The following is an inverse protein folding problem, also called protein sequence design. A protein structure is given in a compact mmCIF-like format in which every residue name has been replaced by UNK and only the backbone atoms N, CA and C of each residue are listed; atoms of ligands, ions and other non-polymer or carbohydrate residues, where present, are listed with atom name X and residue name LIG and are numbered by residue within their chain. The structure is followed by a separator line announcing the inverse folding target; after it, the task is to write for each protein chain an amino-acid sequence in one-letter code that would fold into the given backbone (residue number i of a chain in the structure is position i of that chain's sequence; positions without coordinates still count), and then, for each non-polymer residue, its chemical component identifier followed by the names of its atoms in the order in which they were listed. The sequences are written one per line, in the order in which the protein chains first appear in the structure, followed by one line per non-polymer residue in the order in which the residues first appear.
data_IF_646497754874
#
_entry.id   IF_646497754874
#
_cell.length_a   1.000
_cell.length_b   1.000
_cell.length_c   1.000
_cell.angle_alpha   90.00
_cell.angle_beta   90.00
_cell.angle_gamma   90.00
#
_symmetry.space_group_name_H-M   'P 1'
#
loop_
_entity.id
_entity.type
_entity.pdbx_description
1 polymer ?
#
# COMPACT_ATOMS: atom_id res chain seq x y z
N UNK A 1 -5.62 5.23 47.73
CA UNK A 1 -4.86 4.31 47.04
C UNK A 1 -4.06 5.67 46.03
N UNK A 2 -2.38 5.98 46.31
CA UNK A 2 -1.81 6.62 46.26
C UNK A 2 -1.44 6.21 44.80
N UNK A 3 -1.43 6.79 43.80
CA UNK A 3 -0.91 6.31 42.33
C UNK A 3 0.48 6.57 42.28
N UNK A 4 1.33 4.82 42.60
CA UNK A 4 3.02 5.44 42.65
C UNK A 4 3.42 6.31 41.06
N UNK A 5 4.15 6.85 41.49
CA UNK A 5 4.82 7.69 40.35
C UNK A 5 5.65 6.96 39.50
N UNK A 6 5.32 6.15 38.60
CA UNK A 6 5.90 5.85 37.64
C UNK A 6 7.08 7.13 37.10
N UNK A 7 8.71 6.41 37.82
CA UNK A 7 9.66 7.59 37.71
C UNK A 7 10.49 7.47 36.19
N UNK A 8 11.28 7.85 35.43
CA UNK A 8 12.06 7.31 34.44
C UNK A 8 12.84 6.58 35.00
N UNK A 9 13.45 6.34 35.59
CA UNK A 9 14.31 5.12 35.77
C UNK A 9 13.51 3.90 36.17
N UNK A 10 11.98 3.69 36.01
CA UNK A 10 11.48 2.81 35.94
C UNK A 10 10.92 2.61 34.90
N UNK A 11 11.62 2.77 33.71
CA UNK A 11 10.94 2.84 32.02
C UNK A 11 12.30 2.55 31.70
N UNK A 12 13.06 0.94 31.57
CA UNK A 12 13.94 0.87 30.59
C UNK A 12 13.71 0.49 29.18
N UNK A 13 14.68 1.01 28.56
CA UNK A 13 14.51 1.14 26.78
C UNK A 13 13.87 -0.15 26.82
N UNK A 14 12.90 -0.51 25.99
CA UNK A 14 12.22 -1.71 25.41
C UNK A 14 10.91 -2.44 26.25
N UNK A 15 11.06 -1.48 27.30
CA UNK A 15 9.83 -2.09 28.24
C UNK A 15 8.44 -1.18 27.89
N UNK A 16 8.33 -0.55 27.09
CA UNK A 16 7.33 0.09 26.33
C UNK A 16 7.18 -0.27 24.77
N UNK A 17 5.61 -0.73 24.79
CA UNK A 17 5.64 -1.30 23.49
C UNK A 17 5.66 -0.43 22.34
N UNK A 18 6.29 -0.34 21.48
CA UNK A 18 5.97 0.54 20.12
C UNK A 18 5.83 -0.24 18.83
N UNK A 19 5.39 0.73 18.17
CA UNK A 19 4.56 0.45 16.78
C UNK A 19 5.84 0.21 15.31
N UNK A 20 6.60 -0.34 16.36
CA UNK A 20 7.97 -1.19 15.21
C UNK A 20 7.74 -2.62 15.01
N UNK A 21 8.45 -3.44 13.76
CA UNK A 21 8.48 -2.55 12.80
C UNK A 21 7.57 -1.78 12.09
N UNK A 22 7.86 -0.72 11.23
CA UNK A 22 7.29 0.12 10.50
C UNK A 22 7.74 0.64 9.12
N UNK A 23 7.29 0.35 8.23
CA UNK A 23 7.76 1.71 6.73
C UNK A 23 6.42 2.20 6.40
N UNK A 24 7.38 3.21 5.29
CA UNK A 24 6.59 3.65 4.82
C UNK A 24 7.50 3.79 3.09
N UNK A 25 6.48 3.41 2.33
CA UNK A 25 7.26 3.35 0.50
C UNK A 25 6.17 3.93 0.02
N UNK A 26 6.56 4.58 -1.36
CA UNK A 26 5.84 5.00 -2.10
C UNK A 26 6.42 5.18 -3.47
N UNK A 27 5.79 5.30 -5.08
CA UNK A 27 6.03 5.42 -6.08
C UNK A 27 7.08 6.71 -6.30
N UNK A 28 8.28 6.08 -7.13
CA UNK A 28 9.40 7.00 -7.06
C UNK A 28 8.92 7.70 -9.02
N UNK A 29 8.46 6.96 -9.90
CA UNK A 29 8.14 7.38 -11.68
C UNK A 29 6.90 6.51 -11.66
N UNK A 30 6.54 7.23 -12.78
CA UNK A 30 5.12 6.32 -13.47
C UNK A 30 5.35 5.17 -13.72
N UNK A 31 4.03 4.34 -13.21
CA UNK A 31 4.00 2.68 -13.90
C UNK A 31 3.17 2.42 -14.77
N UNK A 32 3.25 2.18 -16.40
CA UNK A 32 2.30 2.01 -17.42
C UNK A 32 1.47 0.15 -16.71
N UNK A 33 0.17 0.35 -16.87
CA UNK A 33 -0.25 -0.77 -16.47
C UNK A 33 -0.93 -1.02 -18.05
N UNK A 34 -0.82 -2.58 -18.09
CA UNK A 34 -1.24 -3.36 -19.74
C UNK A 34 -2.87 -3.09 -19.31
N UNK A 35 -4.18 -2.92 -20.26
CA UNK A 35 -5.56 -3.27 -20.00
C UNK A 35 -5.79 -4.40 -19.47
N UNK A 36 -6.39 -4.66 -18.28
CA UNK A 36 -6.86 -5.69 -17.92
C UNK A 36 -5.85 -6.84 -17.44
N UNK A 37 -4.34 -6.42 -17.36
CA UNK A 37 -3.79 -7.52 -16.52
C UNK A 37 -3.34 -6.94 -15.42
N UNK A 38 -3.23 -8.29 -14.27
CA UNK A 38 -2.91 -7.90 -13.04
C UNK A 38 -1.27 -7.74 -13.18
N UNK A 39 -0.63 -6.49 -12.59
CA UNK A 39 0.71 -6.29 -12.01
C UNK A 39 0.66 -5.64 -10.60
N UNK A 40 1.75 -5.64 -10.70
CA UNK A 40 2.64 -5.43 -9.36
C UNK A 40 2.87 -4.18 -9.08
N UNK A 41 2.32 -3.45 -8.35
CA UNK A 41 2.77 -2.43 -8.06
C UNK A 41 4.43 -1.99 -7.64
N UNK A 42 4.82 -0.62 -7.98
CA UNK A 42 6.12 -0.65 -7.39
C UNK A 42 6.36 0.93 -6.64
N UNK A 43 6.90 -0.23 -5.55
CA UNK A 43 6.49 1.31 -4.38
C UNK A 43 8.40 1.58 -4.43
N UNK A 44 9.39 2.09 -5.37
CA UNK A 44 10.91 2.03 -4.93
C UNK A 44 11.64 3.38 -4.57
N UNK A 45 10.27 4.37 -3.87
CA UNK A 45 11.22 5.05 -3.02
C UNK A 45 11.25 4.99 -1.30
N UNK A 46 11.14 4.46 -1.00
CA UNK A 46 11.54 3.93 0.76
C UNK A 46 11.97 5.57 1.28
N UNK A 47 10.35 5.89 2.29
CA UNK A 47 10.67 7.25 2.83
C UNK A 47 11.31 7.16 4.15
N UNK A 48 10.62 5.96 4.73
CA UNK A 48 11.30 5.30 5.67
C UNK A 48 11.15 3.75 6.22
N UNK A 49 11.93 2.63 7.00
CA UNK A 49 12.17 1.95 6.89
C UNK A 49 12.31 0.93 8.49
N UNK A 50 11.85 0.80 9.37
CA UNK A 50 11.83 1.07 10.95
C UNK A 50 12.41 -0.45 11.20
N UNK A 51 13.17 -1.22 11.17
CA UNK A 51 13.27 -2.47 11.54
C UNK A 51 13.95 -3.26 10.03
N UNK A 52 13.75 -2.95 8.55
CA UNK A 52 14.66 -3.20 7.33
C UNK A 52 13.13 -4.49 6.90
N UNK A 53 12.27 -4.41 7.17
CA UNK A 53 11.26 -4.96 7.10
C UNK A 53 10.86 -4.74 5.37
N UNK A 54 10.93 -4.18 4.39
CA UNK A 54 10.60 -3.42 3.46
C UNK A 54 11.62 -3.88 2.44
N UNK A 55 11.62 -4.35 1.64
CA UNK A 55 12.18 -4.58 0.41
C UNK A 55 12.04 -3.74 -1.00
N UNK A 56 12.64 -2.68 -1.32
CA UNK A 56 12.09 -1.75 -2.57
C UNK A 56 12.68 -2.18 -3.89
N UNK A 57 13.46 -3.50 -4.11
CA UNK A 57 14.19 -4.27 -5.50
C UNK A 57 12.58 -4.84 -5.40
N UNK A 58 12.19 -5.61 -4.56
CA UNK A 58 11.10 -6.70 -4.72
C UNK A 58 9.83 -5.92 -4.25
N UNK A 59 9.77 -4.64 -3.97
CA UNK A 59 8.10 -4.23 -3.39
C UNK A 59 7.72 -4.59 -2.49
N UNK A 60 8.59 -5.22 -1.33
CA UNK A 60 7.56 -6.68 -0.53
C UNK A 60 7.66 -5.97 0.95
N UNK A 61 6.60 -6.12 1.74
CA UNK A 61 7.09 -6.23 3.37
C UNK A 61 6.84 -7.76 3.58
N UNK A 62 8.14 -7.86 5.18
CA UNK A 62 7.94 -8.99 5.48
C UNK A 62 8.29 -8.49 7.26
N UNK A 63 7.07 -8.88 7.48
CA UNK A 63 7.32 -8.31 8.88
C UNK A 63 8.31 -8.54 9.84
N UNK A 64 8.73 -9.64 9.70
CA UNK A 64 9.74 -10.53 10.54
C UNK A 64 9.52 -10.79 12.11
N UNK A 65 8.74 -11.05 12.30
CA UNK A 65 7.77 -11.21 13.77
C UNK A 65 6.48 -11.57 13.53
N UNK A 66 6.20 -12.69 14.52
CA UNK A 66 4.58 -13.30 14.60
C UNK A 66 3.49 -12.23 15.32
N UNK A 67 2.45 -12.16 14.82
CA UNK A 67 1.81 -11.16 15.31
C UNK A 67 0.38 -10.23 14.49
N UNK A 68 0.32 -9.21 14.71
CA UNK A 68 -0.71 -8.37 13.84
C UNK A 68 0.32 -7.05 13.17
N UNK A 69 -0.16 -6.62 12.02
CA UNK A 69 -0.21 -5.54 11.34
C UNK A 69 -0.98 -4.87 10.43
N UNK A 70 -1.15 -3.73 10.96
CA UNK A 70 -1.66 -2.83 9.87
C UNK A 70 -1.36 -2.36 8.57
N UNK A 71 -1.72 -2.70 7.62
CA UNK A 71 -1.57 -2.44 5.99
C UNK A 71 -2.47 -1.77 5.53
N UNK A 72 -1.90 -0.64 4.97
CA UNK A 72 -2.71 0.04 3.83
C UNK A 72 -1.66 0.61 2.78
N UNK A 73 -2.78 0.57 1.59
CA UNK A 73 -2.04 1.49 0.11
C UNK A 73 -2.93 2.01 -0.37
N UNK A 74 -2.38 3.06 -1.27
CA UNK A 74 -3.24 3.45 -2.27
C UNK A 74 -2.73 3.53 -3.46
N UNK A 75 -3.17 3.91 -4.75
CA UNK A 75 -2.91 4.05 -6.16
C UNK A 75 -4.20 4.93 -6.70
N UNK A 76 -3.41 5.63 -6.96
CA UNK A 76 -3.80 7.06 -7.99
C UNK A 76 -3.49 7.06 -9.52
N UNK A 77 -4.47 6.71 -10.37
CA UNK A 77 -4.27 6.23 -11.58
C UNK A 77 -4.77 7.89 -13.14
N UNK A 78 -4.14 7.47 -14.13
CA UNK A 78 -4.43 8.24 -15.17
C UNK A 78 -4.66 7.24 -16.11
N UNK A 79 -6.01 7.88 -17.31
CA UNK A 79 -5.68 7.43 -19.02
C UNK A 79 -5.97 8.82 -19.39
N UNK A 80 -5.07 8.78 -20.48
CA UNK A 80 -4.95 10.16 -21.51
C UNK A 80 -6.47 10.21 -22.06
N UNK A 81 -7.00 8.97 -22.52
CA UNK A 81 -8.52 8.62 -23.35
C UNK A 81 -9.54 9.10 -22.62
N UNK A 82 -9.28 9.08 -21.38
CA UNK A 82 -10.51 9.54 -20.08
C UNK A 82 -11.27 7.76 -20.33
N UNK A 83 -10.92 6.77 -20.23
CA UNK A 83 -11.79 5.40 -20.72
C UNK A 83 -11.89 4.73 -19.50
N UNK A 84 -11.33 4.95 -18.14
CA UNK A 84 -11.53 3.97 -17.01
C UNK A 84 -13.38 3.51 -17.18
N UNK A 85 -13.16 2.48 -16.83
CA UNK A 85 -14.24 1.57 -16.49
C UNK A 85 -14.28 0.99 -15.16
N UNK A 86 -13.06 0.32 -14.92
CA UNK A 86 -12.47 -0.04 -13.56
C UNK A 86 -10.94 -0.43 -13.30
N UNK A 87 -10.55 0.19 -11.82
CA UNK A 87 -9.82 -0.16 -11.18
C UNK A 87 -9.95 -0.71 -10.11
N UNK A 88 -9.04 -1.66 -9.57
CA UNK A 88 -8.93 -2.69 -9.10
C UNK A 88 -7.37 -2.56 -7.61
N UNK A 89 -7.45 -2.51 -6.60
CA UNK A 89 -6.14 -2.56 -5.96
C UNK A 89 -6.40 -3.68 -4.72
N UNK A 90 -5.46 -4.34 -4.90
CA UNK A 90 -5.23 -5.83 -3.72
C UNK A 90 -4.01 -5.90 -3.31
N UNK A 91 -4.33 -6.63 -1.87
CA UNK A 91 -3.21 -6.98 -1.21
C UNK A 91 -3.14 -8.18 -1.21
N UNK A 92 -1.95 -9.02 -1.60
CA UNK A 92 -1.26 -10.62 -1.51
C UNK A 92 -0.75 -10.59 -0.30
N UNK A 93 -1.16 -11.96 -0.02
CA UNK A 93 -0.07 -12.40 1.58
C UNK A 93 0.48 -13.71 0.80
N UNK A 94 1.42 -13.82 0.51
CA UNK A 94 2.12 -14.94 0.45
C UNK A 94 1.84 -16.14 -1.29
N UNK A 95 1.62 -15.35 -2.25
CA UNK A 95 1.39 -15.33 -3.32
C UNK A 95 -0.26 -15.28 -3.16
N UNK A 96 -1.18 -15.09 -2.24
CA UNK A 96 -2.44 -14.89 -2.31
C UNK A 96 -3.02 -14.07 -1.75
N UNK A 97 -4.20 -13.72 -3.08
CA UNK A 97 -4.85 -12.38 -2.66
C UNK A 97 -5.70 -12.58 -1.06
N UNK A 98 -5.94 -11.53 -0.59
CA UNK A 98 -6.44 -11.52 0.83
C UNK A 98 -7.15 -10.06 0.87
N UNK A 99 -7.22 -9.61 0.36
CA UNK A 99 -8.09 -7.85 -0.13
C UNK A 99 -8.06 -7.70 -1.23
N UNK A 100 -8.79 -7.08 -1.97
CA UNK A 100 -9.63 -6.76 -2.85
C UNK A 100 -10.29 -5.17 -2.65
N UNK A 101 -9.84 -4.39 -3.58
CA UNK A 101 -10.36 -3.22 -3.66
C UNK A 101 -11.29 -3.18 -4.82
N UNK A 102 -12.22 -2.80 -5.20
CA UNK A 102 -12.99 -2.22 -7.04
C UNK A 102 -13.60 -1.01 -7.01
N UNK A 103 -13.10 -0.36 -7.82
CA UNK A 103 -13.61 0.84 -8.33
C UNK A 103 -14.21 0.60 -9.43
N UNK A 104 -15.64 0.95 -10.21
CA UNK A 104 -16.17 0.33 -11.62
C UNK A 104 -17.78 1.19 -12.01
N UNK A 105 -17.51 1.73 -13.19
CA UNK A 105 -18.34 2.35 -13.38
C UNK A 105 -18.80 2.02 -14.65
N UNK A 106 -20.10 2.03 -14.70
CA UNK A 106 -21.27 1.43 -15.57
C UNK A 106 -21.58 2.06 -16.51
N UNK A 107 -21.21 3.27 -16.70
CA UNK A 107 -21.78 3.94 -17.94
C UNK A 107 -20.83 4.26 -19.14
N UNK A 108 -21.85 3.54 -20.91
CA UNK A 108 -20.30 3.88 -22.08
C UNK A 108 -20.37 5.08 -22.22
N UNK A 109 -21.19 6.11 -21.28
CA UNK A 109 -20.54 7.72 -21.59
C UNK A 109 -20.13 8.69 -20.40
N UNK A 110 -19.35 7.78 -19.36
CA UNK A 110 -18.45 8.72 -19.11
C UNK A 110 -17.16 8.57 -18.67
N UNK A 111 -17.14 9.57 -19.16
CA UNK A 111 -14.96 10.03 -19.69
C UNK A 111 -14.57 10.05 -18.21
N UNK A 112 -13.75 8.97 -17.71
CA UNK A 112 -13.24 9.34 -16.02
C UNK A 112 -11.80 8.98 -16.83
N UNK A 113 -11.03 10.18 -16.35
CA UNK A 113 -9.46 10.53 -17.11
C UNK A 113 -8.62 9.62 -15.48
N UNK A 114 -9.37 9.93 -14.35
CA UNK A 114 -8.56 10.09 -12.86
C UNK A 114 -9.20 9.09 -12.10
N UNK A 115 -8.19 7.91 -11.68
CA UNK A 115 -9.33 7.01 -10.44
C UNK A 115 -8.14 6.65 -9.57
N UNK A 116 -8.65 7.19 -7.88
CA UNK A 116 -8.24 6.37 -6.72
C UNK A 116 -8.45 5.29 -5.93
N UNK A 117 -8.06 4.62 -5.76
CA UNK A 117 -8.43 3.18 -4.63
C UNK A 117 -7.39 3.29 -3.86
N UNK A 118 -7.85 2.90 -2.90
CA UNK A 118 -7.20 2.58 -1.54
C UNK A 118 -7.58 1.14 -0.49
N UNK A 119 -6.88 1.09 0.67
CA UNK A 119 -7.14 0.13 1.49
C UNK A 119 -6.58 0.43 2.52
N UNK A 120 -7.04 -0.19 3.78
CA UNK A 120 -6.47 -0.07 5.20
C UNK A 120 -7.01 -1.69 5.96
N UNK A 121 -6.31 -2.39 6.25
CA UNK A 121 -6.60 -3.82 6.82
C UNK A 121 -5.48 -4.22 8.14
N UNK A 122 -6.06 -4.88 8.96
CA UNK A 122 -5.55 -5.40 10.05
C UNK A 122 -5.37 -6.92 10.05
N UNK A 123 -3.98 -7.44 9.59
CA UNK A 123 -3.72 -8.84 9.41
C UNK A 123 -3.05 -9.07 10.40
N UNK A 124 -3.12 -10.52 10.88
CA UNK A 124 -2.62 -11.62 11.58
C UNK A 124 -1.70 -12.41 10.71
N UNK A 125 -0.09 -12.44 10.65
CA UNK A 125 0.91 -12.89 10.58
C UNK A 125 1.96 -14.01 11.15
N UNK A 126 2.71 -14.97 10.49
CA UNK A 126 3.60 -15.33 10.69
C UNK A 126 5.03 -14.57 10.36
N UNK A 127 6.06 -14.80 10.96
CA UNK A 127 7.29 -14.06 10.41
C UNK A 127 8.32 -13.64 9.56
N UNK A 128 7.72 -15.25 8.53
CA UNK A 128 8.24 -15.07 7.65
C UNK A 128 7.09 -15.11 6.12
N UNK A 129 6.06 -14.41 6.81
CA UNK A 129 5.03 -14.08 5.42
C UNK A 129 5.17 -12.89 4.58
N UNK A 130 4.77 -12.52 3.62
CA UNK A 130 5.46 -11.22 3.31
C UNK A 130 3.90 -11.09 2.15
N UNK A 131 3.98 -9.67 2.12
CA UNK A 131 2.78 -9.01 1.22
C UNK A 131 3.11 -8.18 0.18
N UNK A 132 2.57 -8.09 -0.68
CA UNK A 132 2.65 -7.77 -1.96
C UNK A 132 1.61 -7.03 -2.41
N UNK A 133 1.72 -5.43 -2.81
CA UNK A 133 0.48 -4.77 -3.73
C UNK A 133 0.36 -5.19 -5.10
N UNK A 134 -1.26 -5.68 -6.12
CA UNK A 134 -1.26 -5.59 -7.38
C UNK A 134 -2.37 -4.41 -7.60
N UNK A 135 -2.31 -4.03 -8.17
CA UNK A 135 -3.27 -3.74 -9.31
C UNK A 135 -3.77 -4.05 -10.60
N UNK A 136 -4.80 -3.82 -10.92
CA UNK A 136 -5.68 -3.80 -12.57
C UNK A 136 -6.56 -2.89 -12.99
N UNK A 137 -6.43 -2.40 -14.08
CA UNK A 137 -7.01 -1.43 -14.52
C UNK A 137 -7.60 -1.80 -15.90
N UNK A 138 -8.77 -1.55 -16.13
CA UNK A 138 -9.53 -1.79 -17.60
C UNK A 138 -10.22 -0.83 -17.63
N UNK A 139 -9.39 -0.38 -19.34
CA UNK A 139 -10.04 1.56 -20.04
C UNK A 139 -11.63 0.07 -21.33
N UNK A 140 -12.16 1.10 -21.85
CA UNK A 140 -13.18 0.74 -22.68
C UNK A 140 -12.47 0.52 -23.91
N UNK A 141 -11.32 1.59 -24.50
CA UNK A 141 -10.66 1.29 -25.48
C UNK A 141 -9.66 0.41 -25.43
N UNK A 142 -9.51 -0.72 -24.38
CA UNK A 142 -8.82 -1.44 -24.53
C UNK A 142 -7.00 -1.22 -24.56
N UNK A 143 -6.87 0.44 -23.96
CA UNK A 143 -5.66 1.14 -24.02
C UNK A 143 -4.95 0.93 -22.78
N UNK A 144 -3.73 0.78 -22.87
CA UNK A 144 -2.76 1.11 -21.55
C UNK A 144 -3.18 1.93 -20.36
N UNK A 145 -3.41 2.18 -19.26
CA UNK A 145 -3.44 2.98 -18.28
C UNK A 145 -1.44 3.44 -17.40
N UNK A 146 -2.04 4.53 -16.79
CA UNK A 146 -1.04 5.01 -15.92
C UNK A 146 -1.13 4.88 -14.33
N UNK A 147 -0.32 4.57 -13.67
CA UNK A 147 -0.12 4.81 -12.11
C UNK A 147 1.09 6.31 -12.38
N UNK A 148 0.35 7.43 -12.38
CA UNK A 148 1.02 8.56 -12.06
C UNK A 148 2.07 9.00 -10.72
N UNK A 149 2.92 9.91 -10.41
CA UNK A 149 3.89 9.70 -9.65
C UNK A 149 3.36 11.61 -9.71
N UNK A 150 2.86 11.85 -8.85
CA UNK A 150 3.13 13.67 -8.05
C UNK A 150 2.38 14.26 -10.12
N UNK A 151 1.60 14.01 -10.60
CA UNK A 151 1.29 14.97 -11.52
C UNK A 151 0.70 16.13 -11.31
N UNK A 152 1.32 17.60 -11.14
CA UNK A 152 0.25 18.49 -10.99
C UNK A 152 0.58 19.02 -9.99
N UNK A 153 0.40 18.35 -8.76
CA UNK A 153 0.47 18.96 -7.61
C UNK A 153 1.65 18.67 -6.61
N UNK A 154 2.62 18.31 -7.17
CA UNK A 154 3.73 17.75 -5.94
C UNK A 154 3.03 17.00 -4.63
N UNK A 155 2.39 15.85 -4.84
CA UNK A 155 1.78 14.81 -4.14
C UNK A 155 2.66 13.62 -4.33
N UNK A 156 3.38 13.64 -3.02
CA UNK A 156 4.89 12.79 -2.85
C UNK A 156 4.23 11.91 -3.09
N UNK A 157 2.43 11.99 -2.30
CA UNK A 157 2.31 10.19 -1.45
C UNK A 157 0.74 9.74 -2.11
N UNK A 158 0.73 10.08 -3.26
CA UNK A 158 -0.46 9.58 -4.27
C UNK A 158 -0.62 7.85 -4.47
N UNK A 159 0.83 7.56 -4.83
CA UNK A 159 0.82 5.98 -4.55
C UNK A 159 2.00 5.80 -3.39
N UNK A 160 0.91 4.87 -2.34
CA UNK A 160 2.12 4.26 -1.66
C UNK A 160 1.34 2.71 -1.11
N UNK A 161 2.93 2.50 -0.13
CA UNK A 161 2.60 1.04 0.53
C UNK A 161 2.64 1.42 2.17
N UNK A 162 2.79 0.98 2.79
CA UNK A 162 2.58 1.23 4.22
C UNK A 162 2.27 0.01 5.39
N UNK A 163 3.09 -0.04 6.12
CA UNK A 163 2.76 -1.23 7.13
C UNK A 163 3.14 -0.34 8.92
N UNK A 164 2.60 -0.87 9.34
CA UNK A 164 3.10 -0.76 10.94
C UNK A 164 2.36 -2.39 11.95
N UNK A 165 3.65 -2.34 12.73
CA UNK A 165 3.10 -3.37 13.92
C UNK A 165 2.20 -3.40 14.86
N UNK A 166 0.73 -3.62 15.44
CA UNK A 166 0.32 -3.28 16.02
C UNK A 166 0.63 -3.89 17.39
N UNK A 167 0.63 -2.99 18.55
CA UNK A 167 0.91 -3.32 20.01
C UNK A 167 -0.21 -4.53 20.80
N UNK A 168 -0.52 -5.14 20.87
CA UNK A 168 -1.31 -5.91 21.26
C UNK A 168 -0.77 -5.98 22.98
#
# INVERSE_FOLDING_TARGET
MAIDKITTASITSGVLPVNTPCFFASSSADQTINNNTTTKLTFSNEVYDVGGVYNNSTYRFTPGFSGKSNISAGLWTYDAQSSFFRVDLWLYKNNSMIVSTQQRYTSSNTTVERQSSSFNVTVQHDADDYYEVFGLLRTVDSGSAEILVGSGNNAIFDNYFHAHKIIE
#
